data_IF_063557093412
#
_entry.id   IF_063557093412
#
_cell.length_a   1.000
_cell.length_b   1.000
_cell.length_c   1.000
_cell.angle_alpha   90.00
_cell.angle_beta   90.00
_cell.angle_gamma   90.00
#
_symmetry.space_group_name_H-M   'P 1'
#
loop_
_entity.id
_entity.type
_entity.pdbx_description
1 polymer ?
#
# COMPACT_ATOMS: atom_id res chain seq x y z
N UNK A 1 16.28 2.83 -66.02
CA UNK A 1 17.31 1.72 -65.90
C UNK A 1 18.27 2.59 -64.80
N UNK A 2 17.92 2.48 -62.91
CA UNK A 2 19.14 2.55 -62.40
C UNK A 2 20.25 2.36 -62.78
N UNK A 3 21.67 2.93 -62.54
CA UNK A 3 22.88 3.32 -62.78
C UNK A 3 23.08 1.90 -61.53
N UNK A 4 23.96 1.03 -61.67
CA UNK A 4 24.83 -0.31 -61.36
C UNK A 4 25.03 0.09 -59.95
N UNK A 5 25.63 1.66 -59.86
CA UNK A 5 25.70 2.06 -58.12
C UNK A 5 24.32 2.65 -57.68
N UNK A 6 23.45 2.74 -57.96
CA UNK A 6 22.54 2.64 -57.51
C UNK A 6 21.50 1.57 -56.97
N UNK A 7 22.20 0.44 -57.76
CA UNK A 7 21.92 -0.91 -57.37
C UNK A 7 22.79 -1.20 -55.96
N UNK A 8 23.90 -1.38 -56.19
CA UNK A 8 24.97 -1.33 -55.05
C UNK A 8 24.81 -0.87 -53.88
N UNK A 9 24.45 0.41 -54.01
CA UNK A 9 24.04 1.15 -52.53
C UNK A 9 22.76 0.73 -52.16
N UNK A 10 21.98 0.33 -52.78
CA UNK A 10 20.25 -0.07 -52.42
C UNK A 10 20.36 -0.89 -51.17
N UNK A 11 21.13 -1.70 -51.21
CA UNK A 11 21.28 -3.24 -50.31
C UNK A 11 21.53 -2.74 -48.78
N UNK A 12 22.71 -1.73 -48.66
CA UNK A 12 23.25 -1.33 -47.72
C UNK A 12 22.09 -0.49 -46.97
N UNK A 13 21.22 0.17 -47.60
CA UNK A 13 20.50 1.25 -47.68
C UNK A 13 19.42 0.23 -46.87
N UNK A 14 18.71 -0.79 -47.57
CA UNK A 14 18.14 -1.42 -46.45
C UNK A 14 18.11 -2.35 -45.89
N UNK A 15 19.31 -2.83 -45.50
CA UNK A 15 20.12 -3.70 -44.22
C UNK A 15 20.11 -2.50 -43.29
N UNK A 16 20.48 -0.94 -43.30
CA UNK A 16 20.49 0.03 -42.40
C UNK A 16 18.74 0.15 -41.73
N UNK A 17 18.17 0.21 -43.01
CA UNK A 17 16.68 0.47 -42.60
C UNK A 17 15.94 -0.63 -41.47
N UNK A 18 16.65 -1.71 -41.90
CA UNK A 18 16.32 -3.05 -40.80
C UNK A 18 16.72 -3.19 -39.82
N UNK A 19 18.32 -2.42 -39.45
CA UNK A 19 18.54 -2.36 -38.26
C UNK A 19 17.84 -1.63 -37.60
N UNK A 20 17.48 -0.12 -37.93
CA UNK A 20 17.21 1.11 -37.61
C UNK A 20 15.80 0.30 -37.10
N UNK A 21 14.82 -0.47 -37.73
CA UNK A 21 13.62 -0.98 -37.42
C UNK A 21 13.70 -1.49 -36.45
N UNK A 22 14.43 -2.41 -36.22
CA UNK A 22 14.71 -3.44 -35.30
C UNK A 22 15.36 -2.53 -34.05
N UNK A 23 16.18 -1.66 -34.20
CA UNK A 23 16.70 -0.79 -32.88
C UNK A 23 15.17 0.19 -31.78
N UNK A 24 14.37 0.32 -32.76
CA UNK A 24 13.21 1.10 -32.74
C UNK A 24 12.08 -0.19 -32.07
N UNK A 25 12.29 -1.12 -32.55
CA UNK A 25 11.10 -2.49 -31.51
C UNK A 25 11.91 -2.66 -30.55
N UNK A 26 13.53 -2.37 -30.36
CA UNK A 26 14.14 -3.07 -29.29
C UNK A 26 13.45 -1.96 -27.59
N UNK A 27 14.19 -0.34 -28.46
CA UNK A 27 12.81 0.67 -27.78
C UNK A 27 11.84 0.68 -26.90
N UNK A 28 10.82 0.19 -27.75
CA UNK A 28 9.77 0.12 -27.39
C UNK A 28 9.51 -1.13 -26.55
N UNK A 29 9.72 -1.94 -26.76
CA UNK A 29 9.64 -3.20 -26.01
C UNK A 29 10.30 -2.92 -24.23
N UNK A 30 11.17 -2.12 -24.37
CA UNK A 30 12.17 -1.15 -23.22
C UNK A 30 11.03 -0.22 -22.39
N UNK A 31 10.49 0.43 -23.21
CA UNK A 31 9.83 1.51 -22.45
C UNK A 31 8.29 0.78 -21.99
N UNK A 32 7.88 -0.36 -22.88
CA UNK A 32 7.04 -0.84 -22.27
C UNK A 32 7.24 -1.54 -20.90
N UNK A 33 8.76 -2.28 -20.80
CA UNK A 33 9.18 -3.18 -19.52
C UNK A 33 9.02 -2.36 -18.32
N UNK A 34 9.89 -1.01 -18.77
CA UNK A 34 10.30 0.08 -17.30
C UNK A 34 8.62 0.76 -17.30
N UNK A 35 7.98 0.81 -17.43
CA UNK A 35 6.21 1.42 -17.37
C UNK A 35 5.90 0.44 -16.43
N UNK A 36 5.98 -0.89 -16.73
CA UNK A 36 5.05 -2.03 -15.97
C UNK A 36 6.12 -2.25 -14.87
N UNK A 37 7.20 -2.92 -15.33
CA UNK A 37 7.62 -3.72 -14.31
C UNK A 37 8.37 -2.53 -12.80
N UNK A 38 9.42 -1.57 -13.40
CA UNK A 38 10.23 -0.92 -12.63
C UNK A 38 9.51 0.16 -11.44
N UNK A 39 8.63 1.36 -12.22
CA UNK A 39 7.84 2.43 -11.54
C UNK A 39 6.76 1.93 -10.61
N UNK A 40 5.70 0.95 -11.41
CA UNK A 40 4.38 0.36 -10.70
C UNK A 40 5.20 -0.71 -9.73
N UNK A 41 6.40 -0.91 -9.44
CA UNK A 41 6.92 -1.47 -8.33
C UNK A 41 6.72 -1.24 -7.01
N UNK A 42 7.13 0.06 -7.19
CA UNK A 42 7.53 1.04 -6.48
C UNK A 42 6.64 1.69 -5.75
N UNK A 43 5.99 2.36 -6.87
CA UNK A 43 4.45 2.96 -6.21
C UNK A 43 3.63 1.97 -5.60
N UNK A 44 3.30 0.75 -5.67
CA UNK A 44 2.76 -0.75 -5.32
C UNK A 44 3.61 -0.69 -4.06
N UNK A 45 4.40 -0.75 -3.67
CA UNK A 45 5.28 -1.00 -2.64
C UNK A 45 4.67 0.37 -1.63
N UNK A 46 4.81 1.47 -2.04
CA UNK A 46 4.67 2.52 -0.89
C UNK A 46 2.63 2.78 -1.21
N UNK A 47 2.38 2.68 -2.02
CA UNK A 47 0.91 2.34 -1.90
C UNK A 47 0.24 1.33 -1.09
N UNK A 48 0.97 -0.06 -1.16
CA UNK A 48 0.56 -1.08 -0.09
C UNK A 48 0.89 -0.66 1.68
N UNK A 49 2.48 -0.05 1.15
CA UNK A 49 2.80 -0.03 2.97
C UNK A 49 1.99 0.98 3.71
N UNK A 50 1.36 2.47 2.64
CA UNK A 50 0.71 3.16 3.28
C UNK A 50 -0.83 2.82 3.46
N UNK A 51 -1.43 1.75 2.76
CA UNK A 51 -2.64 1.56 3.12
C UNK A 51 -2.87 0.27 4.46
N UNK A 52 -1.58 -0.51 4.42
CA UNK A 52 -1.70 -1.59 5.46
C UNK A 52 -1.88 -0.81 6.44
N UNK A 53 -0.32 0.29 7.18
CA UNK A 53 -0.28 0.92 8.05
C UNK A 53 -1.67 1.57 8.44
N UNK A 54 -2.48 2.18 7.58
CA UNK A 54 -3.67 3.05 7.57
C UNK A 54 -4.67 2.20 8.44
N UNK A 55 -5.03 0.95 7.81
CA UNK A 55 -5.68 -0.56 7.97
C UNK A 55 -5.65 -0.76 9.69
N UNK A 56 -4.36 -1.07 10.03
CA UNK A 56 -3.95 -0.99 11.35
C UNK A 56 -4.44 -0.29 12.05
N UNK A 57 -3.27 1.14 12.22
CA UNK A 57 -4.10 2.74 12.97
C UNK A 57 -5.26 2.73 12.96
N UNK A 58 -6.18 2.61 12.03
CA UNK A 58 -7.55 2.44 12.33
C UNK A 58 -8.45 2.27 13.17
N UNK A 59 -7.96 0.20 13.21
CA UNK A 59 -8.02 -0.25 13.95
C UNK A 59 -8.03 -0.79 15.72
N UNK A 60 -6.69 0.26 15.54
CA UNK A 60 -5.93 0.63 17.38
C UNK A 60 -7.04 1.73 17.31
N UNK A 61 -7.27 2.86 16.73
CA UNK A 61 -8.28 3.72 17.24
C UNK A 61 -9.30 3.56 17.45
N UNK A 62 -10.25 2.58 16.48
CA UNK A 62 -11.55 2.11 16.45
C UNK A 62 -11.18 1.29 17.81
N UNK A 63 -10.00 0.80 18.62
CA UNK A 63 -9.98 -0.14 19.85
C UNK A 63 -9.95 0.36 20.90
N UNK A 64 -9.32 1.97 20.79
CA UNK A 64 -9.06 2.79 21.92
C UNK A 64 -10.26 3.52 22.41
N UNK A 65 -11.13 3.87 21.10
CA UNK A 65 -12.26 4.57 21.51
C UNK A 65 -13.16 4.06 22.07
N UNK A 66 -13.37 2.59 21.55
CA UNK A 66 -14.05 1.15 22.25
C UNK A 66 -13.38 1.32 24.14
N UNK A 67 -12.51 1.53 24.22
CA UNK A 67 -11.53 1.40 25.84
C UNK A 67 -12.62 2.59 26.27
N UNK A 68 -11.98 3.64 25.84
CA UNK A 68 -12.55 5.05 26.71
C UNK A 68 -13.51 5.12 26.80
N UNK A 69 -14.63 4.48 25.96
CA UNK A 69 -16.18 4.49 25.79
C UNK A 69 -16.82 3.40 27.36
N UNK A 70 -15.79 2.40 27.58
CA UNK A 70 -16.15 1.30 28.31
C UNK A 70 -15.75 1.88 29.43
N UNK A 71 -14.57 2.44 29.83
CA UNK A 71 -14.60 3.36 30.65
C UNK A 71 -14.96 4.88 31.48
N UNK A 72 -15.28 5.59 30.94
CA UNK A 72 -16.25 6.28 30.72
C UNK A 72 -17.82 6.05 31.46
N UNK A 73 -18.65 4.20 30.58
CA UNK A 73 -19.47 3.76 30.73
C UNK A 73 -19.21 3.50 32.75
N UNK A 74 -18.01 2.66 33.20
CA UNK A 74 -17.33 2.42 34.51
C UNK A 74 -17.71 3.43 35.37
N UNK A 75 -17.18 4.69 34.61
CA UNK A 75 -16.93 6.15 35.81
C UNK A 75 -18.98 6.40 36.05
N UNK A 76 -19.96 6.24 35.04
CA UNK A 76 -20.97 6.57 35.28
C UNK A 76 -21.81 5.38 36.35
N UNK A 77 -21.52 3.85 36.20
CA UNK A 77 -22.08 3.20 36.91
C UNK A 77 -21.67 3.20 38.24
N UNK A 78 -20.19 3.90 38.53
CA UNK A 78 -19.37 4.23 39.54
C UNK A 78 -20.08 5.10 40.37
N UNK A 79 -20.52 6.48 39.81
CA UNK A 79 -20.76 7.37 40.43
C UNK A 79 -22.54 7.63 40.94
N UNK A 80 -23.31 6.49 39.66
CA UNK A 80 -24.67 6.06 39.89
C UNK A 80 -24.51 4.89 41.39
N UNK A 81 -24.14 4.27 41.29
CA UNK A 81 -23.11 3.64 42.60
C UNK A 81 -23.43 4.52 44.05
N UNK A 82 -22.56 5.69 44.14
CA UNK A 82 -21.56 6.03 45.63
C UNK A 82 -23.00 7.16 45.14
N UNK A 83 -23.79 7.62 44.50
CA UNK A 83 -25.21 8.06 44.97
C UNK A 83 -26.50 7.44 45.66
N UNK A 84 -26.27 6.20 44.97
CA UNK A 84 -27.55 5.52 45.47
C UNK A 84 -26.96 5.24 47.46
N UNK A 85 -25.61 4.81 47.56
CA UNK A 85 -25.25 4.81 48.71
C UNK A 85 -25.06 5.73 49.67
N UNK A 86 -24.64 6.82 49.35
CA UNK A 86 -24.99 8.53 49.64
C UNK A 86 -26.64 9.07 50.19
N UNK A 87 -27.58 7.90 48.98
CA UNK A 87 -28.72 8.19 49.55
C UNK A 87 -29.11 7.05 50.65
N UNK A 88 -28.84 6.48 50.63
CA UNK A 88 -29.31 5.47 51.44
C UNK A 88 -28.42 5.75 53.33
N UNK A 89 -27.46 6.22 53.02
CA UNK A 89 -26.74 6.83 54.15
C UNK A 89 -27.39 7.47 54.73
N UNK A 90 -27.68 9.37 53.78
CA UNK A 90 -28.37 9.81 54.43
C UNK A 90 -29.67 9.92 54.51
N UNK A 91 -30.46 8.99 54.75
CA UNK A 91 -32.13 8.76 54.94
C UNK A 91 -31.98 7.45 55.85
N UNK A 92 -31.61 7.40 57.02
CA UNK A 92 -31.65 6.56 57.75
C UNK A 92 -33.58 6.57 57.70
N UNK A 93 -33.90 5.75 58.38
CA UNK A 93 -35.60 4.97 58.23
C UNK A 93 -36.08 5.77 58.61
N UNK A 94 -36.99 7.01 57.56
CA UNK A 94 -37.95 7.64 58.21
C UNK A 94 -39.38 6.77 58.76
N UNK A 95 -39.56 7.75 59.74
CA UNK A 95 -40.52 7.20 60.44
C UNK A 95 -41.81 7.12 59.10
N UNK A 96 -42.24 5.77 58.42
CA UNK A 96 -43.56 5.84 57.71
C UNK A 96 -44.45 6.73 58.30
N UNK A 97 -44.53 7.95 56.89
CA UNK A 97 -45.46 8.71 56.69
C UNK A 97 -46.75 7.90 56.82
N UNK A 98 -47.78 7.34 57.81
CA UNK A 98 -48.69 6.64 57.64
C UNK A 98 -49.80 7.46 57.21
N UNK A 99 -50.11 7.32 55.50
CA UNK A 99 -51.20 7.91 54.66
C UNK A 99 -50.74 8.14 53.29
N UNK A 100 -51.91 8.60 52.10
CA UNK A 100 -51.68 8.26 51.28
C UNK A 100 -50.13 8.56 50.33
N UNK A 101 -49.68 9.78 51.36
CA UNK A 101 -48.16 10.14 50.46
C UNK A 101 -47.38 8.79 51.11
N UNK A 102 -47.62 8.26 51.92
CA UNK A 102 -46.39 6.60 52.53
C UNK A 102 -46.61 5.98 51.41
N UNK A 103 -47.85 5.76 51.02
CA UNK A 103 -47.63 4.78 49.82
C UNK A 103 -47.24 4.96 48.78
N UNK A 104 -47.33 6.15 48.52
CA UNK A 104 -46.91 6.69 47.25
C UNK A 104 -45.05 6.43 47.50
N UNK A 105 -44.55 6.76 48.39
CA UNK A 105 -43.44 5.79 48.17
C UNK A 105 -43.04 5.05 48.36
N UNK A 106 -43.67 4.06 48.95
CA UNK A 106 -43.42 2.20 48.92
C UNK A 106 -43.64 2.07 47.65
N UNK A 107 -44.26 2.69 46.74
CA UNK A 107 -44.48 2.39 44.95
C UNK A 107 -43.06 3.17 44.15
N UNK A 108 -42.47 3.90 44.76
CA UNK A 108 -41.44 4.16 44.10
C UNK A 108 -40.00 3.96 44.90
N UNK A 109 -40.37 3.24 46.08
CA UNK A 109 -38.95 2.08 46.41
C UNK A 109 -38.82 0.73 45.93
N UNK A 110 -38.01 0.93 44.89
CA UNK A 110 -37.77 -0.48 44.10
C UNK A 110 -36.51 -1.40 45.10
N UNK A 111 -37.29 -2.47 45.61
CA UNK A 111 -36.01 -2.71 46.39
C UNK A 111 -35.19 -3.74 45.70
N UNK A 112 -34.69 -4.22 44.63
CA UNK A 112 -34.01 -4.58 43.64
C UNK A 112 -33.21 -3.43 42.97
N UNK A 113 -33.37 -2.16 42.90
CA UNK A 113 -32.40 -1.34 42.64
C UNK A 113 -30.90 -0.97 42.87
N UNK A 114 -30.46 -1.45 44.27
CA UNK A 114 -29.30 -1.67 44.28
C UNK A 114 -28.42 -2.96 43.60
N UNK A 115 -29.25 -3.83 43.59
CA UNK A 115 -28.28 -5.33 43.07
C UNK A 115 -29.08 -5.25 41.51
N UNK A 116 -29.67 -4.15 40.94
CA UNK A 116 -29.49 -3.34 39.22
C UNK A 116 -28.50 -2.85 39.23
N UNK A 117 -27.70 -2.11 39.73
CA UNK A 117 -26.84 -1.23 39.65
C UNK A 117 -25.83 -2.05 39.97
N UNK A 118 -25.30 -3.11 41.10
CA UNK A 118 -24.42 -4.03 41.20
C UNK A 118 -24.35 -4.57 39.85
N UNK A 119 -25.37 -5.26 39.34
CA UNK A 119 -25.02 -5.93 38.17
C UNK A 119 -24.36 -5.16 37.04
N UNK A 120 -24.76 -4.06 36.40
CA UNK A 120 -24.55 -3.17 35.95
C UNK A 120 -22.78 -2.90 35.88
N UNK A 121 -23.00 -2.66 37.04
CA UNK A 121 -21.20 -2.13 37.44
C UNK A 121 -20.28 -3.40 36.96
N UNK A 122 -20.95 -4.81 37.58
CA UNK A 122 -19.93 -5.83 37.19
C UNK A 122 -19.90 -5.80 35.29
N UNK A 123 -21.36 -5.89 34.67
CA UNK A 123 -21.05 -5.82 33.24
C UNK A 123 -20.42 -4.97 32.77
N UNK A 124 -20.23 -3.46 33.10
CA UNK A 124 -19.32 -2.27 32.63
C UNK A 124 -17.85 -2.70 33.14
N UNK A 125 -17.28 -3.36 34.14
CA UNK A 125 -15.93 -3.79 34.72
C UNK A 125 -15.60 -4.90 33.51
N UNK A 126 -16.45 -5.62 33.37
CA UNK A 126 -16.50 -7.16 32.23
C UNK A 126 -16.06 -6.13 30.82
N UNK A 127 -16.75 -5.74 30.41
CA UNK A 127 -16.64 -4.96 29.14
C UNK A 127 -15.27 -3.90 28.84
N UNK A 128 -15.33 -3.10 30.20
CA UNK A 128 -13.78 -2.70 30.10
C UNK A 128 -12.42 -3.40 29.93
N UNK A 129 -12.66 -4.38 30.40
CA UNK A 129 -11.44 -5.87 31.02
C UNK A 129 -11.92 -6.21 29.18
N UNK A 130 -12.65 -6.30 28.62
CA UNK A 130 -12.08 -6.66 27.32
C UNK A 130 -11.78 -5.85 26.55
N UNK A 131 -12.44 -4.74 26.58
CA UNK A 131 -12.29 -4.04 25.01
C UNK A 131 -10.42 -3.58 25.38
N UNK A 132 -9.97 -3.04 26.90
CA UNK A 132 -8.61 -3.22 27.31
C UNK A 132 -7.83 -4.57 26.79
N UNK A 133 -8.08 -5.32 26.87
CA UNK A 133 -7.43 -6.69 26.43
C UNK A 133 -6.97 -6.72 24.98
N UNK A 134 -8.49 -6.19 24.53
CA UNK A 134 -8.76 -6.19 22.81
C UNK A 134 -7.65 -5.06 22.06
N UNK A 135 -7.74 -3.90 22.87
CA UNK A 135 -6.59 -2.81 22.45
C UNK A 135 -5.21 -2.85 22.71
N UNK A 136 -4.56 -3.54 23.75
CA UNK A 136 -3.50 -4.30 24.37
C UNK A 136 -2.97 -4.97 23.14
N UNK A 137 -3.83 -5.78 22.83
CA UNK A 137 -3.47 -6.94 21.64
C UNK A 137 -3.71 -6.32 20.45
N UNK A 138 -4.61 -5.65 20.21
CA UNK A 138 -4.07 -4.80 18.50
C UNK A 138 -2.83 -4.30 18.69
N UNK A 139 -2.39 -3.42 19.80
CA UNK A 139 -1.37 -2.73 20.26
C UNK A 139 0.17 -3.05 19.87
N UNK A 140 -0.05 -4.73 20.26
CA UNK A 140 0.72 -5.66 20.12
C UNK A 140 1.29 -6.36 18.76
N UNK A 141 -0.14 -6.51 18.68
CA UNK A 141 0.27 -6.86 16.77
C UNK A 141 0.46 -6.21 16.38
N UNK A 142 0.72 -4.46 15.92
CA UNK A 142 1.34 -3.81 15.48
C UNK A 142 2.38 -4.16 15.09
N UNK A 143 3.61 -3.82 16.32
CA UNK A 143 4.72 -4.31 15.78
C UNK A 143 5.24 -5.29 15.20
N UNK A 144 4.76 -6.53 15.56
CA UNK A 144 4.84 -8.14 14.54
C UNK A 144 4.49 -8.00 13.40
N UNK A 145 3.32 -7.05 12.79
CA UNK A 145 2.63 -7.03 11.76
C UNK A 145 3.26 -6.33 11.01
N UNK A 146 4.27 -4.71 11.52
CA UNK A 146 4.81 -4.20 10.95
C UNK A 146 5.91 -4.63 10.25
N UNK A 147 6.34 -4.98 11.26
CA UNK A 147 7.72 -5.86 11.16
C UNK A 147 8.29 -6.99 10.07
N UNK A 148 6.93 -7.97 10.12
CA UNK A 148 6.54 -8.94 8.98
C UNK A 148 5.99 -8.17 7.21
N UNK A 149 5.88 -7.17 7.65
CA UNK A 149 5.11 -6.94 6.29
C UNK A 149 6.71 -6.31 5.81
N UNK A 150 7.07 -5.31 6.78
CA UNK A 150 8.54 -4.69 5.93
C UNK A 150 9.60 -5.71 5.41
N UNK A 151 9.53 -6.94 5.76
CA UNK A 151 10.55 -8.08 5.98
C UNK A 151 9.77 -8.10 4.52
N UNK A 152 8.33 -8.83 4.27
CA UNK A 152 8.34 -9.33 3.33
C UNK A 152 8.05 -8.28 1.79
N UNK A 153 7.63 -6.86 1.85
CA UNK A 153 7.69 -5.82 1.03
C UNK A 153 9.22 -5.73 0.54
N UNK A 154 10.10 -5.62 1.52
CA UNK A 154 11.66 -5.44 1.03
C UNK A 154 12.33 -6.37 0.55
N UNK A 155 12.03 -7.77 0.73
CA UNK A 155 11.98 -8.97 -0.10
C UNK A 155 11.59 -8.51 -1.73
N UNK A 156 10.09 -8.39 -1.62
CA UNK A 156 9.66 -8.38 -2.93
C UNK A 156 10.33 -7.24 -3.62
N UNK A 157 10.26 -6.19 -3.45
CA UNK A 157 11.38 -4.39 -3.62
C UNK A 157 12.64 -4.82 -4.05
N UNK A 158 13.35 -5.54 -3.38
CA UNK A 158 14.61 -6.24 -3.95
C UNK A 158 14.99 -7.41 -4.89
N UNK A 159 13.83 -8.11 -4.56
CA UNK A 159 13.52 -8.97 -6.32
C UNK A 159 13.03 -8.23 -7.57
N UNK A 160 11.93 -7.25 -7.51
CA UNK A 160 11.53 -6.77 -8.64
C UNK A 160 12.69 -5.73 -9.52
N UNK A 161 13.67 -4.68 -8.15
CA UNK A 161 14.69 -4.47 -8.27
C UNK A 161 16.05 -5.21 -9.21
N UNK A 162 16.16 -6.08 -8.38
CA UNK A 162 16.83 -7.15 -9.45
C UNK A 162 16.68 -7.49 -11.03
N UNK A 163 15.46 -7.98 -11.07
CA UNK A 163 14.92 -8.83 -11.94
C UNK A 163 14.85 -7.11 -13.49
N UNK A 164 14.85 -5.92 -13.04
CA UNK A 164 14.76 -4.72 -13.59
C UNK A 164 16.13 -4.56 -14.25
N UNK A 165 17.15 -4.42 -13.07
CA UNK A 165 18.55 -4.36 -13.25
C UNK A 165 19.08 -5.58 -14.63
N UNK A 166 18.27 -7.13 -14.37
CA UNK A 166 18.76 -7.94 -15.47
C UNK A 166 18.31 -7.23 -16.37
N UNK A 167 17.03 -7.17 -16.45
CA UNK A 167 16.68 -6.51 -17.68
C UNK A 167 16.98 -5.43 -18.43
N UNK A 168 16.95 -4.18 -17.93
CA UNK A 168 18.50 -3.09 -18.29
C UNK A 168 19.19 -3.85 -19.12
N UNK A 169 20.13 -4.80 -18.70
CA UNK A 169 21.48 -4.95 -18.93
C UNK A 169 21.80 -5.21 -20.37
N UNK A 170 20.71 -6.46 -19.74
CA UNK A 170 19.97 -7.68 -21.20
C UNK A 170 19.53 -6.69 -22.46
N UNK A 171 18.61 -5.54 -22.15
CA UNK A 171 18.37 -4.49 -23.31
C UNK A 171 20.04 -3.35 -23.71
N UNK A 172 20.63 -3.11 -22.95
CA UNK A 172 21.79 -2.48 -23.35
C UNK A 172 23.12 -3.40 -23.85
N UNK A 173 23.06 -4.88 -23.51
CA UNK A 173 23.85 -6.07 -24.42
C UNK A 173 22.87 -6.10 -25.77
N UNK A 174 22.00 -6.27 -25.89
CA UNK A 174 21.14 -5.98 -27.21
C UNK A 174 21.18 -4.80 -28.39
N UNK A 175 20.97 -3.70 -27.16
CA UNK A 175 21.41 -2.28 -27.97
C UNK A 175 23.09 -2.28 -28.55
N UNK A 176 23.61 -2.40 -27.77
CA UNK A 176 25.27 -2.83 -28.67
C UNK A 176 25.69 -3.60 -29.43
N UNK A 177 24.52 -4.54 -29.46
CA UNK A 177 25.22 -5.75 -30.67
C UNK A 177 24.34 -5.19 -31.72
N UNK A 178 23.21 -4.48 -31.58
CA UNK A 178 22.27 -3.80 -32.83
C UNK A 178 23.46 -2.82 -33.36
N UNK A 179 24.18 -2.15 -32.70
CA UNK A 179 24.85 -0.79 -32.95
C UNK A 179 26.30 -1.50 -33.45
N UNK A 180 26.61 -2.13 -33.17
CA UNK A 180 27.91 -3.24 -33.94
C UNK A 180 27.60 -3.69 -35.25
N UNK A 181 26.26 -4.41 -35.32
CA UNK A 181 25.62 -4.54 -36.53
C UNK A 181 25.39 -3.82 -37.51
N UNK A 182 24.85 -2.55 -36.96
CA UNK A 182 24.96 -1.38 -38.20
C UNK A 182 26.14 -0.49 -38.17
N UNK A 183 27.08 -0.42 -37.58
CA UNK A 183 28.65 -0.34 -37.99
C UNK A 183 29.83 -1.17 -38.74
N UNK A 184 28.91 -2.22 -38.95
CA UNK A 184 29.41 -3.57 -40.10
C UNK A 184 28.76 -3.31 -41.23
N UNK A 185 27.74 -2.10 -41.82
CA UNK A 185 26.79 -1.90 -42.92
C UNK A 185 27.37 -0.68 -43.16
N UNK A 186 28.23 0.12 -42.19
CA UNK A 186 28.43 1.00 -42.55
C UNK A 186 30.28 1.02 -42.83
N UNK A 187 30.66 0.36 -42.20
CA UNK A 187 32.30 0.06 -42.89
C UNK A 187 32.06 -0.63 -44.61
N UNK A 188 31.27 -1.36 -44.46
CA UNK A 188 30.63 -1.84 -46.02
C UNK A 188 30.38 -0.82 -47.41
N UNK A 189 29.85 0.15 -46.50
CA UNK A 189 29.41 1.07 -47.38
C UNK A 189 30.87 2.08 -47.72
N UNK A 190 31.57 2.47 -46.42
CA UNK A 190 32.65 2.88 -46.98
C UNK A 190 33.82 2.39 -47.96
N UNK A 191 33.80 0.81 -47.77
CA UNK A 191 34.74 -0.01 -48.76
C UNK A 191 34.04 -0.54 -50.37
N UNK A 192 33.08 0.55 -50.88
CA UNK A 192 32.93 0.09 -52.09
C UNK A 192 33.50 1.32 -53.03
N UNK A 193 34.46 0.79 -53.54
CA UNK A 193 35.27 1.71 -54.95
C UNK A 193 33.97 2.69 -55.36
N UNK A 194 34.24 3.76 -55.14
CA UNK A 194 33.93 4.75 -55.84
C UNK A 194 34.30 4.96 -57.33
N UNK A 195 33.36 3.59 -58.18
CA UNK A 195 34.60 3.73 -59.62
C UNK A 195 34.53 5.08 -60.40
N UNK A 196 35.75 5.52 -60.49
CA UNK A 196 35.93 6.47 -61.29
C UNK A 196 35.12 6.95 -62.34
N UNK A 197 34.17 8.51 -61.84
CA UNK A 197 33.87 8.76 -62.99
C UNK A 197 34.79 9.15 -64.03
N UNK A 198 34.66 8.40 -65.16
CA UNK A 198 35.85 8.57 -66.53
C UNK A 198 35.12 9.52 -67.06
N UNK A 199 34.73 10.96 -67.35
CA UNK A 199 34.12 10.97 -68.23
C UNK A 199 34.24 10.75 -69.96
N UNK A 200 32.76 9.86 -70.27
CA UNK A 200 33.42 9.64 -71.97
C UNK A 200 32.92 11.09 -72.06
N UNK A 201 34.43 11.84 -72.25
CA UNK A 201 34.62 13.33 -73.66
C UNK A 201 34.64 12.13 -75.26
N UNK A 202 33.09 12.11 -75.47
CA UNK A 202 33.25 11.89 -77.14
C UNK A 202 34.40 13.05 -77.91
N UNK A 203 34.79 12.43 -78.69
CA UNK A 203 35.79 12.84 -79.71
C UNK A 203 35.86 12.22 -80.74
N UNK A 204 35.07 13.61 -81.57
CA UNK A 204 35.10 13.37 -83.16
C UNK A 204 33.69 13.02 -83.55
#
# INVERSE_FOLDING_TARGET
MLSQSETELSLPFTHMASALDRLKQLHLKHVQAEHVSGLSALLAFNAGMASALKEVLSNRDAALIQYQRASSALDSRTLERQKFQEQEQGQGPKPRRSGMLGHFDDLMYDPKRGSKIDTKLLDAERELALSKERWEAISGAIHDEAAAFHTQTSADFSRGLREHVVEQISFQEAQQQQWRELLDVFKQIETVPCGSFRASSSGS
#
